data_IF_057491469638
#
_entry.id   IF_057491469638
#
_cell.length_a   1.000
_cell.length_b   1.000
_cell.length_c   1.000
_cell.angle_alpha   90.00
_cell.angle_beta   90.00
_cell.angle_gamma   90.00
#
_symmetry.space_group_name_H-M   'P 1'
#
loop_
_entity.id
_entity.type
_entity.pdbx_description
1 polymer ?
#
# COMPACT_ATOMS: atom_id res chain seq x y z
N UNK A 1 -56.86 35.66 18.86
CA UNK A 1 -57.53 34.18 18.20
C UNK A 1 -55.91 33.86 17.48
N UNK A 2 -55.55 34.94 16.87
CA UNK A 2 -54.01 34.81 16.38
C UNK A 2 -52.53 34.00 16.81
N UNK A 3 -52.61 34.38 18.41
CA UNK A 3 -51.35 33.45 19.05
C UNK A 3 -51.80 32.26 19.62
N UNK A 4 -53.34 31.82 19.47
CA UNK A 4 -53.67 29.98 20.01
C UNK A 4 -53.68 29.45 18.96
N UNK A 5 -53.77 29.47 17.81
CA UNK A 5 -53.17 28.77 16.64
C UNK A 5 -51.63 28.68 16.28
N UNK A 6 -50.66 29.70 16.44
CA UNK A 6 -49.35 29.58 16.72
C UNK A 6 -49.01 28.29 17.58
N UNK A 7 -49.44 28.53 18.65
CA UNK A 7 -49.00 27.32 19.99
C UNK A 7 -49.19 26.38 19.42
N UNK A 8 -51.28 26.22 19.37
CA UNK A 8 -51.14 24.47 18.60
C UNK A 8 -50.52 23.90 17.41
N UNK A 9 -50.00 24.87 16.46
CA UNK A 9 -49.13 24.67 15.12
C UNK A 9 -48.10 24.02 15.66
N UNK A 10 -47.00 24.82 16.83
CA UNK A 10 -46.07 24.63 17.19
C UNK A 10 -45.90 23.01 18.07
N UNK A 11 -46.98 23.00 18.85
CA UNK A 11 -46.84 21.93 19.56
C UNK A 11 -47.49 20.52 18.62
N UNK A 12 -48.14 20.50 17.01
CA UNK A 12 -47.87 19.20 16.46
C UNK A 12 -46.58 19.15 15.78
N UNK A 13 -45.78 20.16 15.56
CA UNK A 13 -44.64 20.25 14.96
C UNK A 13 -43.96 19.00 16.07
N UNK A 14 -43.54 18.93 17.26
CA UNK A 14 -43.31 18.44 18.01
C UNK A 14 -43.89 16.39 18.48
N UNK A 15 -45.12 16.70 17.59
CA UNK A 15 -45.89 15.42 18.02
C UNK A 15 -45.79 14.49 16.52
N UNK A 16 -44.85 15.28 15.84
CA UNK A 16 -44.51 14.32 14.44
C UNK A 16 -43.45 13.32 14.60
N UNK A 17 -44.46 11.72 14.33
CA UNK A 17 -43.37 10.62 14.78
C UNK A 17 -42.11 11.06 13.98
N UNK A 18 -40.93 10.88 14.97
CA UNK A 18 -39.65 10.97 13.83
C UNK A 18 -39.04 9.43 13.37
N UNK A 19 -40.15 9.43 12.31
CA UNK A 19 -40.11 8.08 11.63
C UNK A 19 -38.15 8.23 10.67
N UNK A 20 -37.32 8.77 10.96
CA UNK A 20 -36.42 9.30 9.89
C UNK A 20 -34.68 9.40 11.23
N UNK A 21 -34.82 8.68 12.52
CA UNK A 21 -33.46 8.73 12.73
C UNK A 21 -32.63 7.63 13.43
N UNK A 22 -33.93 6.55 13.38
CA UNK A 22 -33.60 5.34 14.11
C UNK A 22 -33.75 4.10 13.27
N UNK A 23 -32.75 3.20 13.48
CA UNK A 23 -33.13 2.08 12.45
C UNK A 23 -32.60 1.94 11.13
N UNK A 24 -31.18 2.46 10.57
CA UNK A 24 -30.49 1.54 9.77
C UNK A 24 -29.24 1.06 9.94
N UNK A 25 -29.51 0.03 10.94
CA UNK A 25 -28.32 -1.16 11.09
C UNK A 25 -28.44 -1.35 9.90
N UNK A 26 -27.07 -1.48 9.02
CA UNK A 26 -26.45 -1.96 7.19
C UNK A 26 -27.30 -3.19 7.35
N UNK A 27 -28.17 -3.40 6.61
CA UNK A 27 -29.08 -4.46 6.35
C UNK A 27 -28.00 -4.93 5.24
N UNK A 28 -27.61 -6.17 5.18
CA UNK A 28 -26.74 -6.90 4.02
C UNK A 28 -27.29 -7.28 3.47
N UNK A 29 -27.38 -6.28 2.19
CA UNK A 29 -27.92 -6.39 0.76
C UNK A 29 -26.90 -7.65 0.05
N UNK A 30 -27.55 -8.54 -0.42
CA UNK A 30 -26.98 -9.26 -1.08
C UNK A 30 -26.60 -9.34 -2.33
N UNK A 31 -26.41 -8.34 -2.77
CA UNK A 31 -25.21 -7.42 -4.10
C UNK A 31 -24.12 -7.72 -3.12
N UNK A 32 -24.20 -7.24 -2.05
CA UNK A 32 -22.66 -7.44 -1.42
C UNK A 32 -21.68 -8.59 -2.16
N UNK A 33 -22.65 -10.30 -2.08
CA UNK A 33 -22.04 -10.87 -2.87
C UNK A 33 -21.36 -11.23 -3.95
N UNK A 34 -21.94 -10.34 -4.70
CA UNK A 34 -21.11 -10.13 -6.08
C UNK A 34 -19.96 -9.23 -6.42
N UNK A 35 -20.68 -8.18 -5.59
CA UNK A 35 -19.08 -6.96 -5.27
C UNK A 35 -17.91 -7.75 -3.83
N UNK A 36 -18.28 -8.56 -3.40
CA UNK A 36 -17.13 -9.66 -2.82
C UNK A 36 -16.66 -10.29 -3.17
N UNK A 37 -17.17 -11.31 -4.26
CA UNK A 37 -16.75 -12.30 -5.25
C UNK A 37 -16.20 -11.21 -6.33
N UNK A 38 -15.96 -10.14 -6.92
CA UNK A 38 -15.02 -9.15 -7.39
C UNK A 38 -14.14 -8.32 -6.80
N UNK A 39 -14.56 -8.39 -5.40
CA UNK A 39 -13.08 -7.84 -4.26
C UNK A 39 -12.45 -8.96 -4.40
N UNK A 40 -12.85 -9.83 -4.72
CA UNK A 40 -11.79 -11.53 -4.41
C UNK A 40 -10.70 -11.50 -5.29
N UNK A 41 -11.31 -11.42 -6.59
CA UNK A 41 -10.97 -11.55 -8.00
C UNK A 41 -10.26 -10.33 -8.22
N UNK A 42 -10.34 -8.89 -7.60
CA UNK A 42 -9.20 -8.30 -7.67
C UNK A 42 -8.60 -8.27 -6.87
N UNK A 43 -8.70 -8.64 -5.46
CA UNK A 43 -7.46 -9.03 -4.59
C UNK A 43 -6.72 -10.35 -5.20
N UNK A 44 -7.39 -11.27 -5.55
CA UNK A 44 -6.71 -12.41 -5.87
C UNK A 44 -5.79 -11.92 -7.16
N UNK A 45 -6.17 -11.08 -8.26
CA UNK A 45 -5.33 -10.33 -9.47
C UNK A 45 -4.19 -9.49 -9.06
N UNK A 46 -4.55 -8.69 -7.71
CA UNK A 46 -3.76 -7.77 -6.67
C UNK A 46 -2.35 -8.89 -6.31
N UNK A 47 -2.51 -10.05 -5.76
CA UNK A 47 -1.50 -10.90 -5.31
C UNK A 47 -1.01 -11.31 -5.98
N UNK A 48 -1.43 -11.73 -7.55
CA UNK A 48 -0.58 -12.28 -8.49
C UNK A 48 0.33 -11.40 -8.67
N UNK A 49 -0.07 -9.85 -9.40
CA UNK A 49 0.62 -8.76 -9.63
C UNK A 49 1.86 -8.74 -8.52
N UNK A 50 1.63 -8.75 -6.75
CA UNK A 50 2.57 -8.44 -5.69
C UNK A 50 3.27 -9.69 -6.31
N UNK A 51 3.19 -10.83 -6.44
CA UNK A 51 4.24 -11.95 -6.29
C UNK A 51 4.96 -11.64 -8.01
N UNK A 52 4.54 -11.21 -8.72
CA UNK A 52 4.96 -10.83 -9.97
C UNK A 52 6.34 -9.30 -9.16
N UNK A 53 5.76 -9.20 -9.19
CA UNK A 53 6.60 -7.27 -8.36
C UNK A 53 8.11 -8.34 -7.62
N UNK A 54 7.24 -9.38 -6.69
CA UNK A 54 8.22 -9.24 -6.23
C UNK A 54 9.80 -10.53 -6.98
N UNK A 55 8.87 -11.15 -8.23
CA UNK A 55 9.74 -12.14 -8.85
C UNK A 55 10.78 -10.85 -9.62
N UNK A 56 9.93 -9.49 -10.27
CA UNK A 56 10.78 -8.92 -11.42
C UNK A 56 11.74 -7.72 -10.18
N UNK A 57 11.55 -7.57 -8.72
CA UNK A 57 12.53 -6.84 -8.18
C UNK A 57 13.66 -7.84 -7.71
N UNK A 58 13.47 -9.56 -7.93
CA UNK A 58 15.11 -10.11 -7.89
C UNK A 58 15.16 -10.39 -8.87
N UNK A 59 14.88 -10.56 -10.21
CA UNK A 59 15.47 -10.62 -11.56
C UNK A 59 16.58 -9.30 -11.20
N UNK A 60 15.78 -7.77 -11.05
CA UNK A 60 16.32 -6.40 -11.03
C UNK A 60 17.89 -6.97 -10.33
N UNK A 61 17.54 -7.65 -8.90
CA UNK A 61 18.72 -7.05 -8.16
C UNK A 61 19.85 -7.50 -8.72
N UNK A 62 19.65 -9.17 -9.23
CA UNK A 62 20.26 -10.03 -9.72
C UNK A 62 21.15 -9.21 -11.62
N UNK A 63 20.63 -8.50 -11.46
CA UNK A 63 21.30 -7.59 -13.13
C UNK A 63 22.11 -6.51 -12.50
N UNK A 64 21.68 -5.86 -11.50
CA UNK A 64 22.69 -5.04 -10.72
C UNK A 64 23.56 -5.45 -10.03
N UNK A 65 23.43 -6.50 -9.35
CA UNK A 65 24.64 -7.50 -9.03
C UNK A 65 25.43 -7.94 -9.83
N UNK A 66 25.14 -8.90 -11.28
CA UNK A 66 25.76 -8.54 -12.22
C UNK A 66 26.83 -7.55 -12.85
N UNK A 67 26.15 -6.40 -12.86
CA UNK A 67 27.07 -5.55 -13.38
C UNK A 67 27.30 -4.85 -12.28
N UNK A 68 27.72 -4.56 -11.09
CA UNK A 68 28.29 -3.96 -9.75
C UNK A 68 29.59 -4.69 -10.13
N UNK A 69 29.48 -6.18 -10.19
CA UNK A 69 31.11 -6.85 -10.43
C UNK A 69 31.69 -6.56 -11.77
N UNK A 70 31.07 -6.25 -12.76
CA UNK A 70 31.50 -5.78 -14.08
C UNK A 70 32.58 -4.20 -13.90
N UNK A 71 31.78 -3.28 -12.86
CA UNK A 71 32.11 -1.93 -12.78
C UNK A 71 32.86 -1.99 -11.16
N UNK A 72 32.87 -2.88 -10.34
CA UNK A 72 33.77 -2.88 -9.22
C UNK A 72 33.74 -1.72 -8.11
N UNK A 73 33.66 -0.40 -8.63
CA UNK A 73 34.21 0.87 -7.94
C UNK A 73 32.57 1.98 -7.51
N UNK A 74 31.75 1.40 -7.83
CA UNK A 74 30.24 2.47 -7.41
C UNK A 74 29.94 2.27 -6.55
N UNK A 75 30.09 2.41 -5.20
CA UNK A 75 29.17 2.50 -3.89
C UNK A 75 27.75 2.76 -4.08
N UNK A 76 27.29 3.71 -5.15
CA UNK A 76 26.05 4.17 -5.25
C UNK A 76 25.51 2.87 -5.97
N UNK A 77 25.59 1.84 -6.88
CA UNK A 77 25.20 0.90 -7.49
C UNK A 77 25.07 0.02 -6.09
N UNK A 78 25.78 -0.18 -5.13
CA UNK A 78 25.42 -1.50 -4.11
C UNK A 78 24.84 -1.53 -3.53
N UNK A 79 25.30 0.32 -2.43
CA UNK A 79 23.35 0.77 -1.98
C UNK A 79 22.28 0.47 -2.85
N UNK A 80 22.30 1.09 -3.81
CA UNK A 80 20.49 0.91 -4.83
C UNK A 80 20.38 -1.04 -4.62
N UNK A 81 21.57 -1.53 -4.36
CA UNK A 81 21.11 -3.11 -4.82
C UNK A 81 21.19 -3.58 -3.54
N UNK A 82 21.30 -2.87 -2.18
CA UNK A 82 21.04 -3.25 -1.07
C UNK A 82 19.68 -2.68 -0.31
N UNK A 83 19.19 -1.53 -1.29
CA UNK A 83 17.82 -1.00 -0.99
C UNK A 83 16.61 -1.99 -1.39
N UNK A 84 16.98 -2.28 -2.98
CA UNK A 84 15.82 -3.60 -3.71
C UNK A 84 16.15 -4.40 -2.99
N UNK A 85 17.06 -5.15 -2.27
CA UNK A 85 16.90 -6.42 -1.17
C UNK A 85 15.76 -6.04 -0.10
N UNK A 86 16.29 -4.94 0.11
CA UNK A 86 15.46 -4.15 1.24
C UNK A 86 13.76 -4.10 1.06
N UNK A 87 13.71 -3.42 -0.31
CA UNK A 87 12.30 -3.58 -0.87
C UNK A 87 11.42 -4.99 -0.86
N UNK A 88 12.61 -5.79 -1.85
CA UNK A 88 11.62 -7.27 -1.57
C UNK A 88 11.59 -7.91 -0.14
N UNK A 89 12.32 -7.45 0.63
CA UNK A 89 12.02 -8.07 1.75
C UNK A 89 10.64 -7.73 2.51
N UNK A 90 10.27 -6.32 2.14
CA UNK A 90 9.26 -5.75 3.11
C UNK A 90 8.19 -6.58 1.81
N UNK A 91 8.34 -6.52 0.73
CA UNK A 91 7.28 -6.84 -0.50
C UNK A 91 6.87 -8.86 -0.07
N UNK A 92 7.76 -9.22 0.58
CA UNK A 92 7.52 -10.67 0.28
C UNK A 92 6.89 -10.59 2.00
N UNK A 93 7.47 -10.01 2.59
CA UNK A 93 7.19 -10.51 3.81
C UNK A 93 6.17 -9.48 4.18
N UNK A 94 6.62 -8.32 4.50
CA UNK A 94 5.49 -7.45 5.34
C UNK A 94 4.24 -7.42 5.02
N UNK A 95 4.26 -7.01 3.40
CA UNK A 95 3.04 -6.66 2.46
C UNK A 95 2.06 -8.02 2.30
N UNK A 96 2.51 -8.78 1.97
CA UNK A 96 2.28 -10.09 1.94
C UNK A 96 1.54 -10.41 3.59
N UNK A 97 2.33 -10.16 4.43
CA UNK A 97 0.95 -10.44 5.90
C UNK A 97 -0.02 -9.34 6.35
N UNK A 98 0.31 -8.26 5.94
CA UNK A 98 -0.81 -6.89 5.69
C UNK A 98 -1.81 -7.28 4.86
N UNK A 99 -1.58 -7.78 3.51
CA UNK A 99 -2.73 -8.63 2.78
C UNK A 99 -3.40 -9.79 2.98
N UNK A 100 -2.89 -10.63 4.14
CA UNK A 100 -3.69 -11.82 4.36
C UNK A 100 -4.02 -11.47 5.91
N UNK A 101 -3.84 -10.24 5.93
CA UNK A 101 -4.23 -10.14 7.55
C UNK A 101 -6.08 -10.09 7.82
N UNK A 102 -6.72 -10.91 8.69
CA UNK A 102 -8.04 -10.42 8.85
C UNK A 102 -8.94 -9.41 9.54
N UNK A 103 -7.88 -8.48 9.55
CA UNK A 103 -7.96 -7.11 10.08
C UNK A 103 -7.94 -5.83 9.07
N UNK A 104 -7.82 -6.28 7.93
CA UNK A 104 -7.71 -5.68 6.73
C UNK A 104 -8.81 -6.12 6.04
N UNK A 105 -9.56 -5.04 5.79
CA UNK A 105 -10.98 -5.33 4.82
C UNK A 105 -10.93 -5.50 3.41
N UNK A 106 -11.68 -6.36 2.98
CA UNK A 106 -11.48 -6.71 1.18
C UNK A 106 -11.34 -5.35 0.53
N UNK A 107 -12.44 -4.48 0.67
CA UNK A 107 -12.21 -2.89 -0.10
C UNK A 107 -11.07 -2.21 0.05
N UNK A 108 -10.22 -2.46 1.29
CA UNK A 108 -8.80 -2.09 1.72
C UNK A 108 -7.76 -2.87 0.85
N UNK A 109 -8.17 -3.89 0.60
CA UNK A 109 -6.96 -4.90 -0.09
C UNK A 109 -6.28 -3.87 -1.25
N UNK A 110 -6.88 -3.59 -2.17
CA UNK A 110 -6.75 -2.95 -3.26
C UNK A 110 -6.04 -1.75 -3.43
N UNK A 111 -6.29 -1.08 -2.42
CA UNK A 111 -5.68 0.36 -1.62
C UNK A 111 -4.72 0.50 -1.28
N UNK A 112 -4.24 -0.74 -0.07
CA UNK A 112 -2.61 -1.66 0.20
C UNK A 112 -2.11 -1.55 -1.08
N UNK A 113 -2.56 -2.90 -1.65
CA UNK A 113 -1.76 -2.87 -3.06
C UNK A 113 -0.91 -1.68 -4.42
N UNK A 114 -2.15 -0.31 -4.16
CA UNK A 114 -1.66 0.34 -5.27
C UNK A 114 -1.02 1.34 -4.79
N UNK A 115 -1.00 1.44 -3.21
CA UNK A 115 0.12 1.82 -2.52
C UNK A 115 1.53 1.77 -1.83
N UNK A 116 1.81 -0.18 -2.64
CA UNK A 116 3.02 -0.78 -2.55
C UNK A 116 3.34 -0.48 -4.20
N UNK A 117 2.77 -0.92 -5.44
CA UNK A 117 2.68 -1.51 -6.88
C UNK A 117 3.46 0.38 -6.75
N UNK A 118 3.17 1.42 -6.85
CA UNK A 118 3.88 2.47 -7.25
C UNK A 118 5.52 2.85 -6.84
N UNK A 119 5.49 1.86 -5.52
CA UNK A 119 6.73 1.92 -5.41
C UNK A 119 7.57 0.81 -5.85
N UNK A 120 7.35 -0.51 -6.48
CA UNK A 120 8.02 -1.61 -7.20
C UNK A 120 8.07 -0.96 -8.74
N UNK A 121 7.29 0.00 -8.77
CA UNK A 121 7.58 0.05 -11.03
C UNK A 121 8.82 1.67 -10.59
N UNK A 122 8.87 2.38 -9.70
CA UNK A 122 9.91 3.04 -9.61
C UNK A 122 11.68 2.16 -9.10
N UNK A 123 11.01 1.58 -8.65
CA UNK A 123 12.43 0.44 -8.04
C UNK A 123 12.31 -0.03 -9.18
N UNK A 124 11.71 -0.86 -10.17
CA UNK A 124 11.99 -1.31 -11.32
C UNK A 124 12.61 -0.45 -12.69
N UNK A 125 12.54 0.62 -12.98
CA UNK A 125 12.71 1.87 -13.66
C UNK A 125 14.23 1.82 -13.55
N UNK A 126 14.49 2.58 -11.90
CA UNK A 126 16.03 2.27 -11.21
C UNK A 126 16.66 1.44 -11.66
N UNK A 127 16.32 0.28 -11.65
CA UNK A 127 17.21 -0.78 -12.23
C UNK A 127 17.35 -0.98 -13.79
N UNK A 128 16.59 -1.05 -14.58
CA UNK A 128 16.77 -0.53 -15.93
C UNK A 128 17.39 0.40 -16.15
N UNK A 129 17.32 1.39 -15.70
CA UNK A 129 18.00 2.65 -16.11
C UNK A 129 19.91 1.94 -15.46
N UNK A 130 19.88 1.91 -14.45
CA UNK A 130 21.28 1.20 -14.15
C UNK A 130 21.89 0.45 -14.49
N UNK A 131 20.73 -0.92 -15.14
CA UNK A 131 21.59 -1.53 -16.41
C UNK A 131 22.08 -0.61 -17.73
N UNK A 132 21.10 0.19 -18.29
CA UNK A 132 21.15 1.00 -19.33
C UNK A 132 22.56 2.07 -19.12
N UNK A 133 22.57 2.37 -17.82
CA UNK A 133 23.68 3.35 -18.03
C UNK A 133 25.03 2.74 -17.91
N UNK A 134 25.15 1.51 -17.58
CA UNK A 134 26.34 0.43 -16.85
C UNK A 134 26.46 -0.60 -18.34
N UNK A 135 25.34 -0.89 -18.98
CA UNK A 135 25.70 -1.75 -20.25
C UNK A 135 25.89 -0.92 -21.65
N UNK A 136 25.17 0.21 -21.60
CA UNK A 136 25.94 0.84 -23.18
C UNK A 136 27.42 1.11 -22.97
N UNK A 137 27.99 0.58 -24.05
CA UNK A 137 29.03 2.22 -24.41
C UNK A 137 27.90 3.81 -24.66
N UNK A 138 27.09 4.28 -23.55
CA UNK A 138 26.91 5.55 -23.81
C UNK A 138 27.71 6.19 -23.93
N UNK A 139 28.11 6.43 -24.55
CA UNK A 139 29.67 7.08 -25.71
C UNK A 139 29.44 8.44 -26.05
N UNK A 140 28.72 9.12 -24.90
CA UNK A 140 28.71 10.65 -24.64
C UNK A 140 28.55 11.55 -23.40
N UNK A 141 28.68 10.46 -22.31
CA UNK A 141 28.94 10.83 -21.27
C UNK A 141 30.03 10.31 -20.18
N UNK A 142 30.47 11.52 -19.28
CA UNK A 142 31.88 11.75 -18.52
C UNK A 142 31.81 10.88 -17.40
N UNK A 143 32.67 9.80 -17.17
CA UNK A 143 32.61 9.08 -15.56
C UNK A 143 31.94 9.72 -14.50
N UNK A 144 32.33 11.17 -14.04
CA UNK A 144 31.64 12.52 -13.56
C UNK A 144 30.12 12.15 -13.53
N UNK A 145 29.93 12.80 -14.88
CA UNK A 145 28.27 12.60 -15.14
C UNK A 145 27.87 11.34 -14.83
N UNK A 146 28.14 10.36 -14.98
CA UNK A 146 28.07 9.26 -14.56
C UNK A 146 27.82 9.00 -12.59
N UNK A 147 28.45 9.36 -12.19
CA UNK A 147 28.55 8.96 -10.79
C UNK A 147 27.74 10.26 -10.19
N UNK A 148 27.37 11.28 -10.88
CA UNK A 148 26.32 11.93 -10.27
C UNK A 148 24.74 11.14 -10.39
N UNK A 149 24.93 11.21 -11.54
CA UNK A 149 23.39 10.09 -12.11
C UNK A 149 23.13 9.35 -10.98
N UNK A 150 24.12 8.05 -10.65
CA UNK A 150 24.01 6.74 -9.98
C UNK A 150 23.36 7.92 -8.17
N UNK A 151 24.16 8.63 -8.25
CA UNK A 151 24.50 9.23 -7.08
C UNK A 151 22.53 9.94 -6.62
N UNK A 152 22.29 10.59 -7.65
CA UNK A 152 20.47 10.45 -7.27
C UNK A 152 19.87 9.82 -7.48
N UNK A 153 20.36 8.31 -8.30
CA UNK A 153 19.39 7.35 -8.09
C UNK A 153 19.68 6.37 -7.13
N UNK A 154 20.94 6.84 -6.73
CA UNK A 154 20.87 6.09 -4.91
C UNK A 154 20.12 6.79 -3.96
N UNK A 155 19.82 7.96 -4.07
CA UNK A 155 18.94 8.96 -3.34
C UNK A 155 17.51 8.62 -3.35
N UNK A 156 17.04 8.14 -4.67
CA UNK A 156 15.83 8.43 -5.02
C UNK A 156 15.71 6.85 -4.41
N UNK A 157 16.65 5.99 -4.61
CA UNK A 157 16.35 4.45 -3.61
C UNK A 157 15.88 4.58 -2.02
N UNK A 158 17.14 5.75 -1.21
CA UNK A 158 16.98 5.67 -0.41
C UNK A 158 15.50 6.16 0.57
N UNK A 159 14.94 7.06 -0.55
CA UNK A 159 13.49 7.65 -0.25
C UNK A 159 12.38 6.58 -0.24
N UNK A 160 12.39 5.88 -1.23
CA UNK A 160 11.56 4.08 -1.61
C UNK A 160 11.55 3.34 -0.56
N UNK A 161 12.52 3.09 0.50
CA UNK A 161 13.13 2.82 1.40
C UNK A 161 12.51 3.22 2.58
N UNK A 162 12.69 4.15 2.56
CA UNK A 162 11.52 4.74 3.92
C UNK A 162 10.04 5.54 3.72
N UNK A 163 9.64 5.31 2.26
CA UNK A 163 8.21 5.50 1.93
C UNK A 163 7.80 4.10 1.98
N UNK A 164 7.91 2.96 1.98
CA UNK A 164 8.16 1.24 2.19
C UNK A 164 7.40 1.08 3.50
N UNK A 165 8.64 1.68 4.11
CA UNK A 165 8.88 1.29 5.97
C UNK A 165 7.91 2.73 6.54
N UNK A 166 7.46 3.53 5.73
CA UNK A 166 6.28 4.03 6.71
C UNK A 166 5.47 3.51 6.81
N UNK A 167 4.99 3.41 5.54
CA UNK A 167 3.73 2.87 4.91
C UNK A 167 3.22 1.53 5.79
N UNK A 168 4.33 0.38 5.13
CA UNK A 168 3.85 -0.65 5.96
C UNK A 168 4.03 -0.72 7.29
N UNK A 169 4.20 0.20 8.29
CA UNK A 169 4.24 0.65 9.86
C UNK A 169 3.08 1.32 10.03
N UNK A 170 2.84 2.33 9.02
CA UNK A 170 1.19 2.66 9.22
C UNK A 170 -0.16 1.40 8.93
N UNK A 171 0.41 0.53 8.12
CA UNK A 171 -0.65 -0.62 7.94
C UNK A 171 -0.86 -1.42 9.22
N UNK A 172 0.31 -1.86 9.59
CA UNK A 172 0.51 -3.19 11.08
C UNK A 172 0.01 -1.88 12.44
N UNK A 173 0.07 -0.48 12.22
CA UNK A 173 -0.58 -0.17 13.65
C UNK A 173 -1.94 0.23 13.10
N UNK A 174 -2.48 0.15 11.92
CA UNK A 174 -4.40 -0.23 11.63
C UNK A 174 -4.61 -1.21 12.07
N UNK A 175 -3.97 -2.93 11.76
CA UNK A 175 -3.91 -4.08 12.07
C UNK A 175 -3.93 -4.55 13.28
N UNK A 176 -3.34 -4.07 14.71
CA UNK A 176 -2.69 -4.04 15.98
C UNK A 176 -4.03 -2.96 16.48
N UNK A 177 -4.29 -1.82 15.80
CA UNK A 177 -5.75 -1.00 17.03
C UNK A 177 -6.73 -2.34 16.33
N UNK A 178 -7.10 -2.41 15.32
CA UNK A 178 -8.40 -3.25 14.90
C UNK A 178 -8.61 -4.53 15.88
N UNK A 179 -7.21 -5.16 15.83
CA UNK A 179 -7.17 -6.46 16.47
C UNK A 179 -7.46 -6.30 18.49
N UNK A 180 -7.19 -5.06 19.09
CA UNK A 180 -7.17 -4.27 19.93
C UNK A 180 -8.52 -4.41 20.19
N UNK A 181 -9.57 -3.11 19.76
CA UNK A 181 -11.09 -3.04 19.40
C UNK A 181 -11.98 -4.60 19.13
N UNK A 182 -11.51 -5.70 18.57
CA UNK A 182 -11.84 -6.79 18.60
C UNK A 182 -11.46 -8.16 19.71
N UNK A 183 -10.61 -7.70 20.39
CA UNK A 183 -10.60 -8.08 21.73
C UNK A 183 -11.35 -7.80 22.13
N UNK A 184 -11.48 -6.01 22.70
CA UNK A 184 -12.10 -5.35 23.90
C UNK A 184 -13.86 -5.71 23.46
N UNK A 185 -14.17 -5.87 22.07
CA UNK A 185 -15.87 -6.28 21.80
C UNK A 185 -16.19 -7.39 21.97
N UNK A 186 -15.24 -8.73 21.87
CA UNK A 186 -15.74 -9.94 22.04
C UNK A 186 -15.08 -10.58 23.66
N UNK A 187 -15.03 -9.60 24.46
CA UNK A 187 -14.40 -10.08 26.29
C UNK A 187 -15.79 -10.60 26.44
N UNK A 188 -15.91 -11.88 26.86
CA UNK A 188 -16.98 -12.51 27.77
C UNK A 188 -17.36 -11.66 29.10
N UNK A 189 -17.88 -10.24 28.75
CA UNK A 189 -18.17 -10.17 30.55
C UNK A 189 -18.91 -11.11 31.71
N UNK A 190 -18.09 -11.53 32.35
CA UNK A 190 -18.44 -12.75 33.44
C UNK A 190 -19.06 -11.30 34.09
N UNK A 191 -20.54 -11.40 34.25
CA UNK A 191 -21.44 -10.60 34.94
C UNK A 191 -21.67 -11.84 35.90
#
# INVERSE_FOLDING_TARGET
>A
MKTKILIIATAFIFLLPTRAACQGMPTYDNTNFISLVKQLVESGKQTAQMIKSVKFLKDAKESIEKVSSVVQQLRAVEEIGQNNQRLITVMQNDVQDILNSPYIKPEEVSRVAKSFDAIVQNSLETVDFIDEVLSSDYLKMSDAQRAEILKAKELESKQMVSNITTKTKRYRDIISFRKMQDKVNNRETFY
#
